data_IF_136172169448
#
_entry.id   IF_136172169448
#
_cell.length_a   1.000
_cell.length_b   1.000
_cell.length_c   1.000
_cell.angle_alpha   90.00
_cell.angle_beta   90.00
_cell.angle_gamma   90.00
#
_symmetry.space_group_name_H-M   'P 1'
#
loop_
_entity.id
_entity.type
_entity.pdbx_description
1 polymer ?
#
# COMPACT_ATOMS: atom_id res chain seq x y z
N UNK A 1 -15.77 10.28 -76.10
CA UNK A 1 -17.12 11.19 -77.34
C UNK A 1 -17.25 12.34 -76.38
N UNK A 2 -17.81 13.61 -76.66
CA UNK A 2 -18.41 14.57 -76.82
C UNK A 2 -19.40 14.69 -75.94
N UNK A 3 -19.88 15.49 -75.03
CA UNK A 3 -19.58 17.22 -74.83
C UNK A 3 -20.87 17.56 -74.28
N UNK A 4 -20.83 18.91 -73.06
CA UNK A 4 -21.94 19.74 -73.50
C UNK A 4 -23.20 19.40 -73.09
N UNK A 5 -23.94 20.15 -72.18
CA UNK A 5 -24.20 21.57 -71.91
C UNK A 5 -24.38 22.51 -70.66
N UNK A 6 -24.62 23.78 -70.30
CA UNK A 6 -25.40 23.81 -68.80
C UNK A 6 -26.52 23.93 -69.47
N UNK A 7 -27.71 24.21 -68.29
CA UNK A 7 -28.62 25.20 -68.39
C UNK A 7 -28.82 25.78 -67.10
N UNK A 8 -29.19 27.09 -66.98
CA UNK A 8 -29.27 27.88 -65.81
C UNK A 8 -31.15 27.75 -64.89
N UNK A 9 -31.12 28.02 -64.05
CA UNK A 9 -32.43 28.50 -63.63
C UNK A 9 -32.18 28.61 -62.12
N UNK A 10 -32.18 30.12 -62.14
CA UNK A 10 -32.42 31.02 -60.54
C UNK A 10 -33.82 31.21 -60.16
N UNK A 11 -34.37 30.49 -59.09
CA UNK A 11 -35.55 31.37 -58.73
C UNK A 11 -35.08 31.78 -56.91
N UNK A 12 -34.87 32.82 -56.90
CA UNK A 12 -35.02 33.44 -55.29
C UNK A 12 -36.55 33.12 -54.92
N UNK A 13 -36.56 32.89 -53.48
CA UNK A 13 -37.74 33.88 -53.01
C UNK A 13 -37.56 33.34 -51.77
N UNK A 14 -37.68 34.04 -50.43
CA UNK A 14 -38.19 33.68 -49.24
C UNK A 14 -37.33 33.48 -47.99
N UNK A 15 -37.02 34.17 -47.31
CA UNK A 15 -36.57 34.54 -45.47
C UNK A 15 -37.78 33.43 -44.86
N UNK A 16 -37.42 32.35 -44.29
CA UNK A 16 -37.40 32.12 -43.15
C UNK A 16 -36.12 31.74 -42.24
N UNK A 17 -36.14 32.35 -40.99
CA UNK A 17 -34.82 32.76 -40.20
C UNK A 17 -35.17 31.22 -38.95
N UNK A 18 -34.76 30.38 -39.63
CA UNK A 18 -35.03 29.12 -38.40
C UNK A 18 -33.60 29.28 -38.12
N UNK A 19 -33.30 29.28 -36.62
CA UNK A 19 -32.01 29.10 -36.10
C UNK A 19 -31.86 27.55 -35.86
N UNK A 20 -31.16 27.08 -36.54
CA UNK A 20 -30.67 25.78 -36.45
C UNK A 20 -30.12 25.64 -35.17
N UNK A 21 -30.30 25.31 -34.30
CA UNK A 21 -29.77 24.94 -32.90
C UNK A 21 -28.49 24.10 -33.29
N UNK A 22 -27.15 24.81 -32.63
CA UNK A 22 -26.51 23.98 -33.02
C UNK A 22 -26.20 22.48 -32.15
N UNK A 23 -26.27 21.10 -32.69
CA UNK A 23 -26.28 19.69 -31.63
C UNK A 23 -25.25 20.19 -31.05
N UNK A 24 -24.79 20.47 -30.12
CA UNK A 24 -23.79 20.42 -29.63
C UNK A 24 -23.44 18.55 -29.02
N UNK A 25 -22.86 18.06 -30.43
CA UNK A 25 -22.22 16.79 -30.39
C UNK A 25 -21.22 16.76 -29.02
N UNK A 26 -21.67 16.21 -28.26
CA UNK A 26 -20.37 15.76 -26.80
C UNK A 26 -19.97 14.99 -28.07
N UNK A 27 -18.57 15.26 -27.66
CA UNK A 27 -17.88 14.04 -28.48
C UNK A 27 -18.14 12.66 -27.58
N UNK A 28 -18.59 11.38 -28.05
CA UNK A 28 -18.65 10.45 -27.57
C UNK A 28 -17.06 9.91 -27.79
N UNK A 29 -16.39 10.10 -26.60
CA UNK A 29 -14.78 9.36 -26.55
C UNK A 29 -15.19 7.99 -25.91
N UNK A 30 -14.57 7.76 -27.41
CA UNK A 30 -14.80 6.33 -27.79
C UNK A 30 -13.15 5.70 -27.16
N UNK A 31 -13.11 5.35 -25.60
CA UNK A 31 -12.31 5.01 -24.48
C UNK A 31 -11.46 3.98 -25.52
N UNK A 32 -10.19 4.40 -26.27
CA UNK A 32 -8.92 2.87 -26.30
C UNK A 32 -9.32 2.31 -25.23
N UNK A 33 -9.32 0.93 -25.97
CA UNK A 33 -9.91 -0.19 -24.89
C UNK A 33 -8.11 -0.39 -24.10
N UNK A 34 -8.04 -0.79 -22.20
CA UNK A 34 -6.88 -1.01 -22.02
C UNK A 34 -7.15 -2.64 -21.97
N UNK A 35 -6.01 -3.06 -22.55
CA UNK A 35 -5.72 -4.41 -22.15
C UNK A 35 -5.77 -5.24 -21.07
N UNK A 36 -6.46 -5.65 -20.45
CA UNK A 36 -6.18 -6.38 -19.08
C UNK A 36 -6.87 -5.23 -17.94
N UNK A 37 -8.01 -5.17 -18.18
CA UNK A 37 -8.01 -3.95 -16.98
C UNK A 37 -8.66 -4.67 -15.73
N UNK A 38 -8.23 -3.69 -14.47
CA UNK A 38 -7.98 -4.06 -13.39
C UNK A 38 -10.38 -4.12 -12.93
N UNK A 39 -10.80 -5.41 -12.56
CA UNK A 39 -11.96 -5.95 -12.68
C UNK A 39 -12.51 -6.15 -11.37
N UNK A 40 -13.21 -6.11 -11.16
CA UNK A 40 -13.92 -6.28 -9.31
C UNK A 40 -15.48 -6.73 -9.45
N UNK A 41 -15.74 -8.15 -8.93
CA UNK A 41 -16.61 -8.15 -9.05
C UNK A 41 -17.59 -7.72 -8.22
N UNK A 42 -18.95 -6.60 -8.91
CA UNK A 42 -19.94 -5.55 -8.24
C UNK A 42 -20.69 -6.63 -7.13
N UNK A 43 -21.05 -7.74 -7.43
CA UNK A 43 -21.37 -8.32 -6.02
C UNK A 43 -20.93 -8.43 -4.42
N UNK A 44 -19.19 -8.58 -4.69
CA UNK A 44 -18.20 -8.44 -4.05
C UNK A 44 -18.06 -7.62 -3.12
N UNK A 45 -18.29 -6.39 -4.05
CA UNK A 45 -18.16 -4.74 -3.35
C UNK A 45 -19.24 -4.56 -2.64
N UNK A 46 -20.48 -4.91 -3.39
CA UNK A 46 -21.54 -4.94 -2.37
C UNK A 46 -22.07 -5.70 -0.75
N UNK A 47 -21.65 -6.73 -1.31
CA UNK A 47 -21.35 -7.41 0.63
C UNK A 47 -20.75 -7.10 1.10
N UNK A 48 -19.43 -6.49 0.95
CA UNK A 48 -18.30 -5.64 1.35
C UNK A 48 -19.69 -4.26 2.31
N UNK A 49 -20.65 -3.56 0.92
CA UNK A 49 -21.25 -2.69 1.92
C UNK A 49 -22.11 -3.57 2.63
N UNK A 50 -22.21 -4.27 2.54
CA UNK A 50 -23.45 -4.98 3.97
C UNK A 50 -22.60 -5.45 5.29
N UNK A 51 -21.72 -5.54 5.07
CA UNK A 51 -20.85 -5.73 6.28
C UNK A 51 -20.63 -4.31 6.86
N UNK A 52 -20.31 -3.26 6.63
CA UNK A 52 -20.29 -1.90 6.78
C UNK A 52 -21.74 -1.39 7.43
N UNK A 53 -22.42 -1.25 6.89
CA UNK A 53 -23.64 -1.84 7.53
C UNK A 53 -24.27 -2.28 8.65
N UNK A 54 -23.68 -3.62 8.89
CA UNK A 54 -24.39 -4.66 9.58
C UNK A 54 -23.12 -4.77 10.87
N UNK A 55 -22.14 -3.75 10.95
CA UNK A 55 -21.08 -3.64 12.05
C UNK A 55 -20.73 -1.96 12.10
N UNK A 56 -21.92 -1.28 11.44
CA UNK A 56 -21.49 0.49 11.54
C UNK A 56 -21.42 0.65 13.38
N UNK A 57 -21.90 0.45 14.02
CA UNK A 57 -21.45 0.73 15.27
C UNK A 57 -19.88 0.82 15.70
N UNK A 58 -19.27 -0.08 14.95
CA UNK A 58 -17.64 -0.05 15.15
C UNK A 58 -17.45 1.59 14.55
N UNK A 59 -17.99 2.52 13.82
CA UNK A 59 -17.54 3.48 13.29
C UNK A 59 -18.72 4.72 12.76
N UNK A 60 -19.42 4.94 14.13
CA UNK A 60 -21.03 5.38 14.44
C UNK A 60 -21.02 6.86 13.61
N UNK A 61 -19.22 7.42 13.46
CA UNK A 61 -19.76 8.63 13.02
C UNK A 61 -19.70 9.11 11.41
N UNK A 62 -19.44 7.19 10.77
CA UNK A 62 -19.61 7.69 8.79
C UNK A 62 -20.91 7.19 8.80
N UNK A 63 -21.40 8.18 7.89
CA UNK A 63 -22.84 8.24 7.35
C UNK A 63 -22.65 6.81 5.97
N UNK A 64 -21.55 6.44 5.24
CA UNK A 64 -20.89 5.91 4.46
C UNK A 64 -20.21 5.47 4.30
N UNK A 65 -20.22 4.15 3.74
CA UNK A 65 -18.62 3.51 3.50
C UNK A 65 -17.73 4.01 2.01
N UNK A 66 -16.94 4.17 2.03
CA UNK A 66 -15.60 4.77 1.12
C UNK A 66 -14.88 4.13 1.04
N UNK A 67 -14.16 4.27 -0.41
CA UNK A 67 -13.28 3.23 -1.17
C UNK A 67 -12.20 4.02 -1.61
N UNK A 68 -10.92 4.15 -1.28
CA UNK A 68 -9.58 4.36 -2.16
C UNK A 68 -8.87 3.54 -2.84
N UNK A 69 -8.66 4.70 -4.12
CA UNK A 69 -7.41 4.09 -5.23
C UNK A 69 -6.25 4.17 -4.66
N UNK A 70 -5.25 3.38 -4.41
CA UNK A 70 -3.62 3.54 -4.08
C UNK A 70 -2.65 2.99 -5.00
N UNK A 71 -1.59 3.59 -5.55
CA UNK A 71 -0.75 2.92 -6.48
C UNK A 71 -0.06 2.15 -5.15
N UNK A 72 0.59 0.85 -5.74
CA UNK A 72 1.56 -0.03 -4.71
C UNK A 72 2.68 0.77 -4.08
N UNK A 73 3.13 0.66 -2.83
CA UNK A 73 4.14 0.63 -1.99
C UNK A 73 4.45 2.26 -1.64
N UNK A 74 3.20 3.05 -1.65
CA UNK A 74 3.22 4.50 -1.45
C UNK A 74 3.26 5.48 -2.53
N UNK A 75 4.13 4.77 -3.72
CA UNK A 75 3.87 5.49 -5.12
C UNK A 75 2.84 6.36 -5.72
N UNK A 76 3.15 7.72 -5.82
CA UNK A 76 2.04 8.82 -6.25
C UNK A 76 1.15 8.01 -6.77
N UNK A 77 -0.30 8.38 -7.09
CA UNK A 77 -1.09 8.07 -7.83
C UNK A 77 -0.47 8.30 -9.76
N UNK A 78 -0.72 7.39 -10.44
CA UNK A 78 0.50 7.75 -12.00
C UNK A 78 -0.17 8.70 -12.57
N UNK A 79 0.53 9.84 -12.88
CA UNK A 79 0.72 11.13 -13.66
C UNK A 79 -0.28 10.37 -15.40
N UNK A 80 -1.29 10.95 -15.65
CA UNK A 80 -1.65 10.63 -16.73
C UNK A 80 -3.12 10.89 -17.03
N UNK A 81 -3.82 9.79 -17.88
CA UNK A 81 -5.68 10.09 -18.32
C UNK A 81 -6.09 10.52 -16.91
N UNK A 82 -7.54 10.73 -17.39
CA UNK A 82 -8.44 11.05 -15.90
C UNK A 82 -8.72 8.94 -15.70
N UNK A 83 -8.74 9.53 -14.34
CA UNK A 83 -8.74 7.90 -13.74
C UNK A 83 -10.55 7.66 -14.24
N UNK A 84 -11.17 6.65 -14.79
CA UNK A 84 -12.63 5.89 -14.92
C UNK A 84 -12.96 4.98 -14.06
N UNK A 85 -13.97 4.94 -13.04
CA UNK A 85 -14.16 3.71 -12.99
C UNK A 85 -15.73 3.92 -13.43
N UNK A 86 -16.29 2.36 -13.30
CA UNK A 86 -17.62 1.86 -13.72
C UNK A 86 -17.94 0.80 -13.76
N UNK A 87 -19.16 0.81 -13.11
CA UNK A 87 -20.21 -0.54 -13.31
C UNK A 87 -20.65 -0.87 -14.39
N UNK A 88 -20.54 -2.28 -14.93
CA UNK A 88 -20.32 -2.84 -16.60
C UNK A 88 -21.11 -4.39 -16.39
N UNK A 89 -22.80 -4.17 -16.57
CA UNK A 89 -23.51 -5.71 -16.64
C UNK A 89 -23.71 -5.73 -17.79
N UNK A 90 -25.22 -5.87 -18.15
CA UNK A 90 -26.00 -6.36 -19.23
C UNK A 90 -26.10 -4.79 -19.88
N UNK A 91 -26.52 -4.10 -19.11
CA UNK A 91 -27.05 -2.17 -19.45
C UNK A 91 -25.73 -1.63 -19.85
N UNK A 92 -26.31 -0.19 -19.44
CA UNK A 92 -25.61 0.85 -20.01
C UNK A 92 -24.80 1.07 -19.09
N UNK A 93 -22.96 1.06 -18.94
CA UNK A 93 -22.24 1.52 -18.01
C UNK A 93 -22.49 2.48 -17.40
N UNK A 94 -22.19 2.34 -16.40
CA UNK A 94 -22.85 3.05 -14.76
C UNK A 94 -21.48 3.81 -13.93
N UNK A 95 -21.36 5.48 -14.65
CA UNK A 95 -20.17 5.89 -13.72
C UNK A 95 -20.07 5.70 -12.74
N UNK A 96 -18.96 5.43 -11.86
CA UNK A 96 -18.40 5.68 -10.25
C UNK A 96 -17.64 6.91 -10.45
N UNK A 97 -17.80 8.18 -9.57
CA UNK A 97 -17.08 9.27 -9.86
C UNK A 97 -15.77 8.94 -9.08
N UNK A 98 -14.67 9.37 -9.09
CA UNK A 98 -13.17 8.95 -8.56
C UNK A 98 -13.05 10.75 -8.20
N UNK A 99 -13.19 10.94 -6.80
CA UNK A 99 -12.23 11.99 -6.25
C UNK A 99 -10.94 12.38 -6.56
N UNK A 100 -10.34 13.59 -6.39
CA UNK A 100 -8.74 13.89 -7.10
C UNK A 100 -7.84 12.86 -5.74
N UNK A 101 -8.46 12.59 -4.52
CA UNK A 101 -7.63 12.43 -3.62
C UNK A 101 -7.84 10.49 -3.59
N UNK A 102 -8.50 10.03 -5.23
CA UNK A 102 -8.59 8.82 -5.40
C UNK A 102 -9.50 8.30 -4.33
N UNK A 103 -10.50 8.63 -3.84
CA UNK A 103 -11.49 8.25 -2.53
C UNK A 103 -12.42 8.05 -3.86
N UNK A 104 -14.02 7.40 -3.76
CA UNK A 104 -15.46 7.11 -4.14
C UNK A 104 -15.76 6.21 -3.40
N UNK A 105 -17.25 6.39 -3.50
CA UNK A 105 -18.29 5.70 -2.51
C UNK A 105 -18.80 4.97 -4.38
N UNK A 106 -19.48 3.61 -4.14
CA UNK A 106 -20.00 2.79 -5.15
C UNK A 106 -21.49 2.82 -4.42
N UNK A 107 -22.52 3.31 -5.47
CA UNK A 107 -24.05 3.19 -5.48
C UNK A 107 -24.42 1.94 -5.42
N UNK A 108 -25.47 1.48 -4.44
CA UNK A 108 -26.42 0.28 -4.19
C UNK A 108 -27.23 0.37 -6.31
N UNK A 109 -27.38 -0.26 -6.82
CA UNK A 109 -27.68 -0.72 -8.11
C UNK A 109 -28.58 -2.22 -8.26
N UNK A 110 -29.80 -2.32 -8.08
CA UNK A 110 -30.28 -3.68 -7.74
C UNK A 110 -30.07 -4.17 -9.77
N UNK A 111 -29.82 -3.74 -10.40
CA UNK A 111 -30.39 -4.42 -11.78
C UNK A 111 -29.06 -4.46 -12.11
N UNK A 112 -27.66 -3.60 -11.54
CA UNK A 112 -26.08 -4.51 -11.64
C UNK A 112 -26.10 -5.36 -10.80
N UNK A 113 -26.34 -5.59 -9.95
CA UNK A 113 -26.36 -6.43 -8.39
C UNK A 113 -26.78 -8.13 -9.39
N UNK A 114 -27.99 -7.92 -10.25
CA UNK A 114 -28.97 -8.81 -10.79
C UNK A 114 -28.34 -9.21 -11.84
N UNK A 115 -27.53 -8.62 -12.66
CA UNK A 115 -26.53 -8.62 -14.29
C UNK A 115 -25.26 -9.42 -13.73
N UNK A 116 -25.21 -9.74 -12.42
CA UNK A 116 -23.96 -9.89 -11.77
C UNK A 116 -22.56 -8.91 -12.66
N UNK A 117 -22.47 -7.76 -12.33
CA UNK A 117 -21.75 -6.83 -13.32
C UNK A 117 -20.30 -6.65 -12.34
N UNK A 118 -19.42 -6.01 -13.32
CA UNK A 118 -18.12 -5.76 -12.58
C UNK A 118 -18.06 -4.27 -12.36
N UNK A 119 -17.41 -4.23 -11.10
CA UNK A 119 -16.80 -3.12 -11.27
C UNK A 119 -14.76 -2.79 -11.87
N UNK A 120 -15.29 -1.74 -13.17
CA UNK A 120 -14.14 -2.08 -13.77
C UNK A 120 -13.25 -0.66 -13.92
N UNK A 121 -12.30 -0.37 -14.09
CA UNK A 121 -10.90 0.46 -13.90
C UNK A 121 -10.47 0.88 -15.09
N UNK A 122 -10.30 1.85 -15.44
CA UNK A 122 -9.24 2.19 -16.72
C UNK A 122 -7.62 1.76 -17.09
N UNK A 123 -7.14 1.25 -15.51
CA UNK A 123 -5.72 0.75 -15.77
C UNK A 123 -5.97 -0.49 -15.48
N UNK A 124 -4.70 -1.24 -15.98
CA UNK A 124 -4.12 -2.32 -16.20
C UNK A 124 -4.28 -3.15 -14.21
N UNK A 125 -4.93 -4.11 -14.82
CA UNK A 125 -4.91 -5.08 -13.52
C UNK A 125 -3.54 -4.85 -12.68
N UNK A 126 -3.42 -4.42 -11.01
CA UNK A 126 -2.54 -4.13 -9.98
C UNK A 126 -1.41 -3.07 -10.18
N UNK A 127 -1.83 -2.25 -11.07
CA UNK A 127 -1.22 -0.63 -11.39
C UNK A 127 -1.97 -0.53 -10.23
N UNK A 128 -3.30 0.12 -9.95
CA UNK A 128 -4.33 0.64 -8.41
C UNK A 128 -4.37 -0.27 -8.12
N UNK A 129 -4.85 -0.05 -6.64
CA UNK A 129 -5.61 -1.01 -5.79
C UNK A 129 -6.40 -0.34 -5.00
N UNK A 130 -7.61 -0.93 -5.83
CA UNK A 130 -9.01 -0.20 -4.48
C UNK A 130 -9.23 -1.10 -3.40
N UNK A 131 -9.27 -0.15 -2.00
CA UNK A 131 -9.76 -0.96 -0.83
C UNK A 131 -10.77 0.13 -0.03
N UNK A 132 -11.43 -0.48 1.05
CA UNK A 132 -12.05 0.02 1.55
C UNK A 132 -11.13 0.90 2.61
N UNK A 133 -11.68 2.37 2.60
CA UNK A 133 -11.38 3.56 3.66
C UNK A 133 -13.11 3.61 5.10
N UNK A 134 -12.42 2.87 5.69
CA UNK A 134 -12.80 3.58 7.17
C UNK A 134 -11.89 4.92 7.86
N UNK A 135 -12.91 5.70 8.33
CA UNK A 135 -11.94 7.34 8.39
C UNK A 135 -12.79 8.55 9.22
N UNK A 136 -13.25 7.51 10.59
CA UNK A 136 -13.67 8.75 11.25
C UNK A 136 -13.63 10.24 11.05
N UNK A 137 -14.11 11.06 10.56
CA UNK A 137 -14.13 12.27 10.09
C UNK A 137 -13.31 13.16 11.64
N UNK A 138 -12.57 14.23 10.95
CA UNK A 138 -12.28 15.36 11.84
C UNK A 138 -10.80 14.44 12.51
N UNK A 139 -10.54 13.04 12.50
CA UNK A 139 -9.11 12.69 13.18
C UNK A 139 -8.03 13.34 12.08
N UNK A 140 -6.40 13.90 12.57
CA UNK A 140 -5.59 13.85 12.29
C UNK A 140 -4.99 12.89 11.11
N UNK A 141 -4.50 13.48 9.78
CA UNK A 141 -3.99 12.38 8.83
C UNK A 141 -3.39 11.33 9.42
N UNK A 142 -2.59 11.40 10.48
CA UNK A 142 -1.69 10.48 10.52
C UNK A 142 -2.29 9.42 12.06
N UNK A 143 -3.20 9.38 12.61
CA UNK A 143 -4.55 8.73 13.05
C UNK A 143 -5.58 8.04 12.70
N UNK A 144 -5.07 7.15 13.12
CA UNK A 144 -6.36 6.03 13.01
C UNK A 144 -7.22 5.22 13.83
N UNK A 145 -8.28 5.50 13.78
CA UNK A 145 -9.07 4.91 14.94
C UNK A 145 -9.10 2.97 15.02
N UNK A 146 -8.94 2.54 15.96
CA UNK A 146 -9.10 1.33 16.17
C UNK A 146 -10.68 0.28 15.81
N UNK A 147 -11.29 0.98 16.05
CA UNK A 147 -13.02 0.73 15.54
C UNK A 147 -13.19 0.75 14.18
N UNK A 148 -12.11 1.82 13.47
CA UNK A 148 -12.26 1.94 11.71
C UNK A 148 -11.91 0.82 11.61
N UNK A 149 -10.54 0.21 12.08
CA UNK A 149 -9.85 -0.32 11.49
C UNK A 149 -10.82 -1.80 11.35
N UNK A 150 -11.46 -2.35 12.38
CA UNK A 150 -11.83 -2.99 13.00
C UNK A 150 -13.32 -3.25 12.15
N UNK A 151 -14.12 -2.44 11.69
CA UNK A 151 -14.84 -2.33 10.75
C UNK A 151 -14.16 -2.75 8.92
N UNK A 152 -13.21 -1.77 9.00
CA UNK A 152 -12.46 -2.10 7.95
C UNK A 152 -12.34 -3.27 7.41
N UNK A 153 -11.89 -3.80 8.21
CA UNK A 153 -11.71 -5.38 8.44
C UNK A 153 -12.80 -6.31 8.25
N UNK A 154 -14.05 -6.10 8.28
CA UNK A 154 -15.23 -6.66 8.32
C UNK A 154 -15.38 -6.12 6.48
N UNK A 155 -15.44 -5.49 6.37
CA UNK A 155 -15.49 -4.93 4.73
C UNK A 155 -14.52 -5.90 3.71
N UNK A 156 -13.74 -5.97 4.32
CA UNK A 156 -12.57 -6.21 3.38
C UNK A 156 -12.85 -8.61 3.51
N UNK A 157 -12.79 -8.58 4.40
CA UNK A 157 -13.16 -10.24 4.63
C UNK A 157 -14.53 -10.11 3.84
N UNK A 158 -15.73 -9.60 4.02
CA UNK A 158 -16.72 -9.83 3.57
C UNK A 158 -16.82 -9.82 2.10
N UNK A 159 -15.87 -8.39 0.87
CA UNK A 159 -15.43 -8.65 -0.05
C UNK A 159 -14.87 -10.07 -0.48
N UNK A 160 -13.73 -10.46 0.05
CA UNK A 160 -12.74 -11.34 -0.52
C UNK A 160 -13.63 -13.17 -0.25
N UNK A 161 -14.20 -12.96 0.93
CA UNK A 161 -14.99 -14.15 0.77
C UNK A 161 -16.04 -14.31 -0.39
N UNK A 162 -16.47 -13.44 -0.72
CA UNK A 162 -17.60 -13.18 -1.75
C UNK A 162 -17.08 -13.47 -2.69
N UNK A 163 -15.55 -12.76 -3.21
CA UNK A 163 -14.45 -13.15 -4.60
C UNK A 163 -14.38 -14.85 -4.25
N UNK A 164 -13.68 -15.01 -3.41
CA UNK A 164 -14.09 -16.39 -3.45
C UNK A 164 -14.78 -17.76 -3.40
N UNK A 165 -15.52 -17.44 -3.37
CA UNK A 165 -16.77 -18.02 -3.28
C UNK A 165 -16.91 -20.00 -2.11
N UNK A 166 -17.54 -20.60 -2.10
CA UNK A 166 -17.89 -21.28 -0.60
C UNK A 166 -16.99 -22.25 -0.84
N UNK A 167 -16.45 -22.64 -1.25
CA UNK A 167 -15.63 -24.17 -1.59
C UNK A 167 -14.22 -23.59 -0.96
N UNK A 168 -13.64 -22.83 -1.27
CA UNK A 168 -12.47 -21.65 -0.47
C UNK A 168 -12.52 -21.30 0.79
N UNK A 169 -13.72 -20.38 1.17
CA UNK A 169 -14.01 -20.12 2.03
C UNK A 169 -14.51 -21.24 3.47
N UNK A 170 -14.62 -22.31 3.03
CA UNK A 170 -14.70 -23.64 4.19
C UNK A 170 -13.45 -24.10 4.12
N UNK A 171 -12.16 -23.64 3.29
CA UNK A 171 -11.15 -24.73 3.52
C UNK A 171 -10.48 -23.31 4.23
N UNK A 172 -10.58 -21.80 4.07
CA UNK A 172 -9.72 -21.19 4.70
C UNK A 172 -10.38 -20.96 6.47
N UNK A 173 -11.69 -21.40 6.66
CA UNK A 173 -12.35 -21.30 7.57
C UNK A 173 -11.63 -22.43 8.56
N UNK A 174 -11.25 -23.41 7.77
CA UNK A 174 -10.98 -24.66 8.66
C UNK A 174 -9.17 -24.78 9.07
N UNK A 175 -8.56 -24.15 8.12
CA UNK A 175 -6.95 -23.62 8.88
C UNK A 175 -7.13 -22.62 9.57
N UNK A 176 -7.85 -21.60 9.46
CA UNK A 176 -7.69 -20.39 10.61
C UNK A 176 -8.65 -21.18 12.16
N UNK A 177 -9.44 -22.52 11.49
CA UNK A 177 -10.30 -22.70 13.06
C UNK A 177 -11.53 -21.21 13.55
N UNK A 178 -11.49 -20.83 12.47
CA UNK A 178 -12.45 -19.80 12.95
C UNK A 178 -12.93 -19.60 11.47
N UNK A 179 -14.63 -18.80 11.60
CA UNK A 179 -15.17 -17.87 10.40
C UNK A 179 -14.73 -16.80 10.60
N UNK A 180 -14.24 -15.81 11.63
CA UNK A 180 -14.26 -14.58 11.91
C UNK A 180 -12.78 -14.25 11.49
N UNK A 181 -12.19 -14.40 9.94
CA UNK A 181 -10.81 -13.83 9.64
C UNK A 181 -10.07 -12.94 10.51
N UNK A 182 -11.02 -11.61 10.90
CA UNK A 182 -10.35 -10.46 11.87
C UNK A 182 -10.10 -11.02 12.78
N UNK A 183 -10.38 -12.29 13.55
CA UNK A 183 -9.90 -12.41 14.78
C UNK A 183 -9.17 -13.35 15.09
N UNK A 184 -9.01 -14.32 13.83
CA UNK A 184 -8.01 -15.44 13.40
C UNK A 184 -6.96 -15.24 14.39
N UNK A 185 -6.47 -16.72 14.89
CA UNK A 185 -5.12 -16.63 15.52
C UNK A 185 -5.16 -18.15 15.66
N UNK A 186 -3.40 -18.44 15.87
CA UNK A 186 -2.99 -20.09 16.30
C UNK A 186 -2.91 -19.94 17.72
N UNK A 187 -3.52 -21.03 18.84
CA UNK A 187 -2.68 -21.24 19.80
C UNK A 187 -3.49 -19.82 20.63
N UNK A 188 -2.90 -19.12 21.67
CA UNK A 188 -2.61 -17.63 22.25
C UNK A 188 -2.19 -16.77 21.18
N UNK A 189 -1.90 -17.14 20.03
CA UNK A 189 -1.00 -15.86 19.20
C UNK A 189 -2.26 -15.16 18.32
N UNK A 190 -2.76 -14.14 18.30
CA UNK A 190 -3.81 -13.60 17.35
C UNK A 190 -3.11 -13.13 16.02
N UNK A 191 -3.00 -13.25 15.10
CA UNK A 191 -2.99 -12.62 13.77
C UNK A 191 -2.90 -11.01 13.84
N UNK A 192 -2.13 -10.36 13.70
CA UNK A 192 -2.39 -8.97 13.21
C UNK A 192 -2.30 -8.73 11.72
N UNK A 193 -3.45 -7.77 11.70
CA UNK A 193 -4.21 -7.58 10.24
C UNK A 193 -3.61 -6.32 10.02
N UNK A 194 -2.47 -6.60 8.19
CA UNK A 194 -1.98 -5.67 7.94
C UNK A 194 -2.97 -4.12 7.42
N UNK A 195 -2.69 -3.44 7.89
CA UNK A 195 -3.37 -1.84 6.99
C UNK A 195 -2.52 -1.20 5.79
N UNK A 196 -2.72 -0.51 5.19
CA UNK A 196 -1.67 0.24 3.91
C UNK A 196 -1.75 1.64 5.07
N UNK A 197 -0.44 2.13 4.80
CA UNK A 197 -0.15 3.53 4.96
C UNK A 197 -0.03 4.35 3.29
N UNK A 198 -0.52 5.57 3.43
CA UNK A 198 -0.09 6.07 1.79
C UNK A 198 1.33 6.79 1.88
N UNK A 199 1.89 7.05 3.22
CA UNK A 199 2.94 7.48 3.29
C UNK A 199 3.91 6.49 4.16
N UNK A 200 5.36 6.84 3.87
CA UNK A 200 6.13 5.63 4.56
C UNK A 200 6.22 5.88 5.70
N UNK A 201 6.25 4.96 6.63
CA UNK A 201 6.37 5.01 7.93
C UNK A 201 7.44 5.04 8.48
N UNK A 202 8.27 5.32 9.86
CA UNK A 202 9.02 5.33 10.66
C UNK A 202 8.71 4.44 11.58
N UNK A 203 7.91 4.78 12.25
CA UNK A 203 7.58 3.76 13.29
C UNK A 203 5.81 4.13 13.42
N UNK A 204 5.25 3.54 14.26
CA UNK A 204 3.55 3.66 15.05
C UNK A 204 3.88 3.04 16.47
N UNK A 205 2.44 3.93 16.99
CA UNK A 205 2.53 3.24 18.34
C UNK A 205 0.29 3.19 18.70
N UNK A 206 0.40 2.21 19.54
CA UNK A 206 -0.99 2.32 19.91
C UNK A 206 -1.76 3.16 21.15
N UNK A 207 -2.55 4.45 21.04
CA UNK A 207 -2.49 4.35 22.55
C UNK A 207 -4.24 4.58 22.78
N UNK A 208 -4.52 4.43 24.24
CA UNK A 208 -5.62 4.50 24.85
C UNK A 208 -5.71 4.55 26.13
N UNK A 209 -6.49 6.21 26.20
CA UNK A 209 -6.28 6.32 27.94
C UNK A 209 -4.40 7.11 27.73
N UNK A 210 -4.18 5.91 29.18
CA UNK A 210 -2.62 6.25 29.93
C UNK A 210 -2.10 5.14 29.11
N UNK A 211 -2.68 3.90 28.36
CA UNK A 211 -1.92 2.47 27.83
C UNK A 211 -1.22 2.78 26.42
N UNK A 212 -0.09 2.78 26.15
CA UNK A 212 0.68 3.21 25.21
C UNK A 212 1.33 1.43 25.04
N UNK A 213 1.49 1.09 23.40
CA UNK A 213 2.31 -0.05 23.09
C UNK A 213 2.76 0.32 21.88
N UNK A 214 3.93 -0.55 21.40
CA UNK A 214 4.33 0.30 19.46
C UNK A 214 3.54 -1.11 19.12
N UNK A 215 3.62 -0.51 17.55
CA UNK A 215 2.91 -0.98 16.50
C UNK A 215 4.12 -1.31 15.73
N UNK A 216 3.95 -2.23 15.35
CA UNK A 216 4.81 -3.38 13.85
C UNK A 216 4.81 -2.53 12.81
N UNK A 217 5.67 -1.99 12.28
CA UNK A 217 5.43 -1.19 10.48
C UNK A 217 6.35 -2.28 9.79
N UNK A 218 5.83 -2.10 8.85
CA UNK A 218 6.70 -2.10 7.51
C UNK A 218 6.08 -0.35 6.71
N UNK A 219 7.45 -0.50 5.12
CA UNK A 219 7.13 1.36 4.83
C UNK A 219 6.30 2.06 4.51
N UNK A 220 4.95 0.57 4.19
CA UNK A 220 3.65 1.65 3.65
C UNK A 220 2.16 0.78 4.24
N UNK A 221 2.84 0.04 5.66
CA UNK A 221 1.50 -0.87 6.33
C UNK A 221 1.93 -1.07 7.41
N UNK A 222 1.13 -1.11 8.62
CA UNK A 222 1.38 -1.39 9.79
C UNK A 222 -0.08 -2.41 10.21
N UNK A 223 0.56 -2.94 11.56
CA UNK A 223 0.08 -4.40 11.33
C UNK A 223 -0.50 -4.01 13.44
N UNK A 224 -2.20 -4.05 13.25
CA UNK A 224 -3.04 -3.81 14.26
C UNK A 224 -3.46 -4.94 14.82
N UNK A 225 -3.81 -4.54 16.39
CA UNK A 225 -4.31 -5.51 17.28
C UNK A 225 -5.78 -5.64 17.42
N UNK A 226 -6.55 -5.86 15.65
CA UNK A 226 -7.97 -5.54 15.99
C UNK A 226 -8.76 -6.61 16.85
N UNK A 227 -7.97 -7.71 16.70
CA UNK A 227 -8.72 -9.11 17.59
C UNK A 227 -8.23 -8.71 19.14
N UNK A 228 -7.07 -7.94 19.30
CA UNK A 228 -7.15 -7.83 21.05
C UNK A 228 -8.50 -6.97 21.90
N UNK A 229 -8.78 -8.08 22.52
CA UNK A 229 -10.45 -6.87 23.80
C UNK A 229 -10.23 -6.05 24.19
N UNK A 230 -8.60 -6.05 24.78
CA UNK A 230 -8.41 -5.40 25.61
C UNK A 230 -8.07 -3.63 25.28
N UNK A 231 -8.18 -3.35 23.71
CA UNK A 231 -7.85 -2.40 23.41
C UNK A 231 -9.51 -1.88 23.28
N UNK A 232 -9.68 -0.38 23.25
CA UNK A 232 -10.86 0.08 23.13
C UNK A 232 -11.36 -0.04 21.17
N UNK A 233 -12.28 0.75 21.29
CA UNK A 233 -12.79 1.03 20.13
C UNK A 233 -11.82 2.48 19.63
N UNK A 234 -12.04 3.11 20.52
CA UNK A 234 -11.60 4.54 20.62
C UNK A 234 -10.02 4.51 20.61
N UNK A 235 -9.25 3.53 21.24
CA UNK A 235 -7.85 3.07 20.72
C UNK A 235 -7.22 4.09 19.33
N UNK A 236 -6.61 4.72 19.47
CA UNK A 236 -5.80 5.87 18.57
C UNK A 236 -4.59 4.85 18.16
N UNK A 237 -4.22 4.62 16.71
CA UNK A 237 -3.09 3.85 16.00
C UNK A 237 -2.46 5.68 15.37
N UNK A 238 -1.46 6.03 16.30
CA UNK A 238 -0.45 7.07 15.43
C UNK A 238 0.72 6.58 14.58
N UNK A 239 0.58 7.09 13.86
CA UNK A 239 1.61 6.74 12.50
C UNK A 239 2.94 7.69 12.72
N UNK A 240 3.94 7.48 12.59
CA UNK A 240 4.60 8.30 12.34
C UNK A 240 5.26 8.09 10.83
N UNK A 241 5.51 9.11 10.23
CA UNK A 241 5.62 9.57 8.89
C UNK A 241 7.49 9.33 8.56
N UNK A 242 7.78 8.53 7.77
CA UNK A 242 9.30 8.82 7.61
C UNK A 242 9.14 10.02 6.72
N UNK A 243 10.68 10.92 6.70
CA UNK A 243 10.47 12.17 6.11
C UNK A 243 10.88 11.64 4.32
N UNK A 244 10.23 12.95 3.51
CA UNK A 244 10.28 12.60 2.41
C UNK A 244 11.72 13.05 1.75
N UNK A 245 12.00 11.84 1.16
CA UNK A 245 13.13 11.77 0.19
C UNK A 245 13.42 13.07 -1.05
N UNK A 246 14.34 13.74 -0.83
CA UNK A 246 14.67 14.47 -1.65
C UNK A 246 15.01 14.17 -3.31
N UNK A 247 14.57 15.24 -4.27
CA UNK A 247 15.01 14.71 -5.65
C UNK A 247 16.62 14.14 -5.59
N UNK A 248 17.43 15.01 -5.15
CA UNK A 248 18.32 14.45 -5.17
C UNK A 248 18.83 12.85 -3.98
N UNK A 249 18.18 12.64 -2.87
CA UNK A 249 18.33 11.38 -2.72
C UNK A 249 17.31 10.43 -3.25
N UNK A 250 16.28 10.86 -3.93
CA UNK A 250 16.06 9.75 -5.14
C UNK A 250 16.66 9.42 -6.47
N UNK A 251 17.60 10.37 -6.65
CA UNK A 251 18.58 10.11 -7.67
C UNK A 251 20.19 9.72 -7.30
N UNK A 252 20.71 9.73 -6.40
CA UNK A 252 21.60 9.57 -5.60
C UNK A 252 20.99 8.43 -4.01
N UNK A 253 20.78 7.36 -4.33
CA UNK A 253 20.55 6.50 -3.24
C UNK A 253 21.47 6.75 -1.90
N UNK A 254 22.85 6.84 -2.23
CA UNK A 254 24.08 7.10 -1.22
C UNK A 254 23.74 8.19 -0.63
N UNK A 255 22.90 8.97 -0.69
CA UNK A 255 22.61 10.20 -0.01
C UNK A 255 21.46 10.14 1.48
N UNK A 256 21.14 8.85 0.89
CA UNK A 256 19.63 8.66 1.73
C UNK A 256 20.28 7.89 3.11
N UNK A 257 19.90 8.08 4.14
CA UNK A 257 19.82 7.20 5.50
C UNK A 257 20.30 5.80 5.00
N UNK A 258 21.51 5.03 5.66
CA UNK A 258 21.49 3.81 5.69
C UNK A 258 20.98 3.36 7.26
N UNK A 259 20.95 1.90 6.85
CA UNK A 259 20.07 1.40 8.46
C UNK A 259 21.04 -0.14 8.49
N UNK A 260 21.03 -0.63 9.90
CA UNK A 260 21.54 -1.61 9.78
C UNK A 260 19.89 -2.71 10.07
N UNK A 261 19.54 -4.06 9.07
CA UNK A 261 18.72 -4.76 9.66
C UNK A 261 18.99 -6.19 9.82
N UNK A 262 18.77 -6.86 10.68
CA UNK A 262 18.97 -7.90 10.82
C UNK A 262 18.39 -8.81 12.29
N UNK A 263 18.53 -9.99 12.72
CA UNK A 263 18.04 -9.78 13.88
C UNK A 263 18.05 -9.48 15.48
N UNK A 264 19.55 -8.35 15.28
CA UNK A 264 19.61 -7.61 16.63
C UNK A 264 18.52 -6.72 16.87
N UNK A 265 17.85 -6.82 15.69
CA UNK A 265 16.98 -5.24 15.81
C UNK A 265 15.08 -5.98 15.57
N UNK A 266 15.08 -7.26 16.00
CA UNK A 266 13.83 -7.35 14.67
C UNK A 266 13.63 -6.83 13.12
N UNK A 267 14.21 -6.58 12.74
CA UNK A 267 14.32 -5.89 11.19
C UNK A 267 13.88 -5.05 11.41
N UNK A 268 13.76 -4.10 12.53
CA UNK A 268 13.55 -2.21 12.46
C UNK A 268 14.25 -1.23 11.82
N UNK A 269 13.77 -0.38 11.96
CA UNK A 269 14.62 0.59 11.31
C UNK A 269 15.44 1.86 11.80
N UNK A 270 15.40 1.43 12.97
CA UNK A 270 15.79 2.49 13.92
C UNK A 270 17.64 2.05 14.13
N UNK A 271 18.39 1.36 13.42
CA UNK A 271 19.61 1.17 14.01
C UNK A 271 19.79 1.68 12.28
N UNK A 272 20.13 3.20 12.71
CA UNK A 272 20.59 4.10 11.25
C UNK A 272 22.34 4.40 11.35
N UNK A 273 22.81 3.86 10.26
CA UNK A 273 24.38 3.87 10.08
C UNK A 273 24.42 5.82 9.92
N UNK A 274 25.19 6.38 10.89
CA UNK A 274 25.24 7.86 10.82
C UNK A 274 26.63 7.55 9.88
N UNK A 275 26.26 8.91 9.10
CA UNK A 275 27.61 9.08 8.16
C UNK A 275 28.49 10.28 9.22
N UNK A 276 29.77 9.76 8.64
CA UNK A 276 31.00 10.37 9.41
C UNK A 276 31.23 11.35 8.76
N UNK A 277 31.62 10.49 7.52
CA UNK A 277 32.31 10.91 6.30
C UNK A 277 31.24 10.64 5.01
N UNK A 278 32.21 11.21 3.91
CA UNK A 278 31.36 10.57 2.38
C UNK A 278 32.01 8.83 2.12
N UNK A 279 31.01 8.24 2.38
CA UNK A 279 31.25 6.87 1.73
C UNK A 279 31.60 6.50 3.14
N UNK A 280 31.79 7.13 4.31
CA UNK A 280 32.19 6.17 5.92
C UNK A 280 30.84 6.21 6.77
N UNK A 281 30.34 5.19 7.02
CA UNK A 281 29.21 5.08 8.00
C UNK A 281 29.43 4.32 8.82
N UNK A 282 28.97 4.59 10.72
CA UNK A 282 28.76 3.80 11.49
C UNK A 282 27.61 3.56 12.52
N UNK A 283 27.38 2.72 13.27
CA UNK A 283 26.50 2.42 13.63
C UNK A 283 26.53 1.22 14.92
N UNK A 284 26.63 1.71 16.15
CA UNK A 284 26.75 0.65 17.52
C UNK A 284 25.15 0.02 17.91
N UNK A 285 25.90 -1.23 18.05
CA UNK A 285 24.46 -2.44 18.05
C UNK A 285 25.08 -3.04 19.30
N UNK A 286 23.70 -2.92 19.97
CA UNK A 286 23.60 -4.20 21.07
C UNK A 286 23.54 -5.91 20.79
N UNK A 287 24.80 -6.81 20.26
CA UNK A 287 24.10 -8.06 19.80
C UNK A 287 24.58 -8.94 21.73
N UNK A 288 23.59 -9.81 21.88
CA UNK A 288 23.42 -10.92 22.46
C UNK A 288 24.56 -11.46 22.16
N UNK A 289 24.73 -12.86 22.82
CA UNK A 289 25.79 -14.06 23.03
C UNK A 289 24.72 -14.84 22.11
N UNK A 290 25.43 -15.30 20.22
CA UNK A 290 24.41 -16.56 19.90
C UNK A 290 25.16 -16.14 18.57
N UNK A 291 23.93 -16.63 17.32
CA UNK A 291 24.14 -15.88 16.06
C UNK A 291 23.33 -15.14 15.65
N UNK A 292 23.39 -14.49 14.67
CA UNK A 292 22.84 -13.55 14.31
C UNK A 292 23.42 -12.99 12.83
N UNK A 293 21.96 -12.56 12.19
CA UNK A 293 22.07 -11.84 10.57
C UNK A 293 22.11 -10.57 10.45
N UNK A 294 22.68 -10.14 10.31
CA UNK A 294 22.40 -8.64 8.96
C UNK A 294 22.34 -8.17 7.61
N UNK A 295 21.87 -7.22 7.27
CA UNK A 295 22.16 -6.48 5.90
C UNK A 295 22.65 -5.35 6.49
N UNK A 296 23.19 -4.39 5.46
CA UNK A 296 23.13 -2.95 5.18
C UNK A 296 22.39 -2.23 4.16
N UNK A 297 22.04 -1.17 4.41
CA UNK A 297 21.23 -0.62 3.06
C UNK A 297 20.59 0.76 3.58
N UNK A 298 19.94 1.34 2.04
CA UNK A 298 18.82 2.24 2.70
C UNK A 298 17.36 1.58 3.04
N UNK A 299 16.58 2.65 3.49
CA UNK A 299 15.13 1.94 4.49
C UNK A 299 14.47 0.88 3.32
N UNK A 300 14.08 0.05 4.64
CA UNK A 300 13.67 -1.61 3.85
C UNK A 300 14.60 -2.30 2.86
N UNK A 301 15.96 -1.72 2.68
CA UNK A 301 16.42 -1.95 1.98
C UNK A 301 16.42 -1.83 0.42
N UNK A 302 15.45 -1.39 0.15
CA UNK A 302 15.04 -1.43 -1.45
C UNK A 302 15.76 -1.00 -2.61
N UNK A 303 16.53 0.97 -1.74
CA UNK A 303 17.21 1.53 -3.30
C UNK A 303 18.64 0.79 -3.07
N UNK A 304 19.23 0.37 -1.71
CA UNK A 304 20.09 0.03 -1.48
C UNK A 304 20.56 -1.30 -0.81
N UNK A 305 20.71 -2.49 -1.00
CA UNK A 305 20.35 -3.79 -0.32
C UNK A 305 22.20 -4.36 -0.53
N UNK A 306 23.07 -4.37 0.89
CA UNK A 306 24.30 -4.49 0.81
C UNK A 306 24.45 -5.69 1.61
N UNK A 307 24.80 -7.34 1.60
CA UNK A 307 25.19 -8.05 2.23
C UNK A 307 26.41 -9.07 1.54
N UNK A 308 26.31 -9.78 1.69
CA UNK A 308 27.32 -11.42 1.88
C UNK A 308 27.82 -11.41 0.14
N UNK A 309 29.02 -11.59 -0.79
CA UNK A 309 29.19 -12.13 -1.31
C UNK A 309 29.03 -13.53 -1.81
N UNK A 310 28.98 -13.98 -0.83
CA UNK A 310 29.12 -15.81 -0.56
C UNK A 310 28.27 -16.17 0.46
N UNK A 311 27.50 -17.38 0.32
CA UNK A 311 26.68 -17.65 1.43
C UNK A 311 26.84 -18.06 3.11
N UNK A 312 28.28 -19.09 3.10
CA UNK A 312 29.03 -19.15 4.00
C UNK A 312 29.82 -18.01 4.53
N UNK A 313 30.05 -16.60 4.13
CA UNK A 313 30.65 -15.77 5.00
C UNK A 313 30.22 -15.12 5.94
N UNK A 314 31.16 -14.70 7.06
CA UNK A 314 31.05 -14.69 7.98
C UNK A 314 31.84 -13.44 8.31
N UNK A 315 30.91 -12.86 9.31
CA UNK A 315 31.74 -11.57 9.84
C UNK A 315 32.00 -12.01 11.24
N UNK A 316 33.89 -11.54 10.81
CA UNK A 316 34.75 -11.95 11.83
C UNK A 316 35.37 -10.37 12.82
N UNK A 317 34.78 -10.41 14.35
CA UNK A 317 35.09 -9.59 14.81
C UNK A 317 37.04 -8.93 14.51
N UNK A 318 36.68 -7.45 14.14
CA UNK A 318 37.91 -6.54 13.49
C UNK A 318 37.96 -7.06 12.35
N UNK A 319 37.75 -7.77 11.82
CA UNK A 319 37.88 -7.73 10.38
C UNK A 319 37.28 -7.53 8.85
N UNK A 320 37.89 -6.93 8.22
CA UNK A 320 37.29 -6.23 6.97
C UNK A 320 36.68 -7.40 5.81
N UNK A 321 35.44 -7.24 5.78
CA UNK A 321 34.51 -8.14 5.07
C UNK A 321 33.76 -7.52 3.68
N UNK A 322 34.03 -7.70 2.48
CA UNK A 322 33.69 -7.38 1.28
C UNK A 322 31.95 -7.72 0.95
N UNK A 323 31.64 -6.69 0.68
CA UNK A 323 29.87 -6.65 0.47
C UNK A 323 29.81 -6.59 -1.12
N UNK A 324 28.56 -7.34 -1.52
CA UNK A 324 27.63 -7.27 -3.12
C UNK A 324 26.65 -6.60 -2.80
N UNK A 325 25.99 -5.75 -3.67
CA UNK A 325 25.08 -5.30 -4.21
C UNK A 325 23.79 -6.74 -3.97
N UNK A 326 22.34 -6.20 -3.44
CA UNK A 326 21.68 -7.31 -3.45
C UNK A 326 22.50 -8.48 -2.51
N UNK A 327 23.17 -8.93 -1.90
CA UNK A 327 24.23 -9.90 -1.37
C UNK A 327 23.46 -10.50 -0.15
N UNK A 328 23.39 -11.83 -0.45
CA UNK A 328 23.10 -12.63 1.06
C UNK A 328 22.91 -11.85 2.31
N UNK A 329 22.40 -12.98 2.96
CA UNK A 329 22.30 -12.12 4.65
C UNK A 329 23.71 -12.46 4.86
N UNK A 330 24.86 -11.47 5.88
CA UNK A 330 25.66 -11.52 6.44
C UNK A 330 25.34 -12.25 8.16
N UNK A 331 26.40 -13.14 8.37
CA UNK A 331 25.90 -14.33 9.65
C UNK A 331 27.21 -13.61 10.65
N UNK A 332 27.05 -13.59 12.14
CA UNK A 332 27.76 -13.05 12.87
C UNK A 332 27.98 -14.35 13.91
N UNK A 333 28.67 -14.66 14.87
CA UNK A 333 28.65 -15.40 15.65
C UNK A 333 29.12 -14.55 17.33
N UNK A 334 28.75 -14.27 17.94
CA UNK A 334 28.84 -13.25 19.13
C UNK A 334 29.20 -14.49 20.33
N UNK A 335 30.30 -14.50 21.34
CA UNK A 335 30.77 -15.37 21.65
C UNK A 335 30.41 -14.44 22.95
N UNK A 336 30.86 -12.70 23.51
CA UNK A 336 30.26 -12.45 24.22
C UNK A 336 29.42 -11.12 23.78
N UNK A 337 28.50 -11.26 25.01
CA UNK A 337 27.68 -10.58 24.49
C UNK A 337 28.07 -8.83 24.77
N UNK A 338 27.25 -7.87 24.24
CA UNK A 338 27.90 -6.61 24.58
C UNK A 338 27.84 -5.39 23.44
N UNK A 339 27.93 -4.11 23.53
CA UNK A 339 28.31 -3.45 22.60
C UNK A 339 29.17 -3.85 21.34
N UNK A 340 28.58 -3.16 19.72
CA UNK A 340 29.85 -3.45 18.74
C UNK A 340 29.80 -2.29 18.05
N UNK A 341 30.65 -2.00 17.07
CA UNK A 341 30.53 -0.97 16.32
C UNK A 341 30.50 -1.35 15.03
N UNK A 342 30.02 -1.07 14.15
CA UNK A 342 29.08 -1.65 12.65
C UNK A 342 30.08 -0.96 12.40
N UNK A 343 30.98 -0.58 11.01
CA UNK A 343 31.45 0.56 10.46
C UNK A 343 31.73 -0.10 8.73
N UNK A 344 30.62 0.60 8.09
CA UNK A 344 30.39 0.65 6.33
C UNK A 344 31.31 1.98 5.93
N UNK A 345 32.36 1.10 5.06
CA UNK A 345 33.11 1.92 4.09
C UNK A 345 32.60 1.76 2.83
N UNK A 346 31.73 2.47 2.29
CA UNK A 346 31.70 2.67 0.73
C UNK A 346 32.21 3.76 -0.15
N UNK A 347 33.08 3.85 0.37
CA UNK A 347 33.48 5.46 -0.67
C UNK A 347 34.14 4.56 -1.94
N UNK A 348 34.37 3.37 -2.40
CA UNK A 348 34.47 2.53 -3.52
C UNK A 348 32.55 2.40 -3.38
N UNK A 349 32.19 2.78 -3.82
CA UNK A 349 30.48 1.86 -4.13
C UNK A 349 30.01 1.20 -5.05
N UNK A 350 31.01 0.28 -5.60
CA UNK A 350 30.85 -1.06 -6.15
C UNK A 350 31.85 -2.26 -5.53
N UNK A 351 32.94 -1.58 -4.42
CA UNK A 351 33.45 -2.41 -3.69
C UNK A 351 32.86 -2.32 -2.22
N UNK A 352 31.95 -2.14 -1.52
CA UNK A 352 31.44 -1.70 -0.20
C UNK A 352 32.46 -2.80 0.82
N UNK A 353 32.30 -2.15 1.83
CA UNK A 353 33.12 -3.34 3.11
C UNK A 353 32.78 -2.62 4.56
N UNK A 354 32.86 -4.21 5.00
CA UNK A 354 32.00 -3.48 6.57
C UNK A 354 33.24 -4.06 6.82
N UNK A 355 33.20 -3.48 8.16
CA UNK A 355 33.90 -3.61 9.69
C UNK A 355 32.85 -4.34 11.05
N UNK A 356 33.25 -4.88 11.55
CA UNK A 356 32.15 -5.27 12.92
C UNK A 356 33.44 -5.21 14.36
N UNK A 357 33.39 -4.18 15.48
CA UNK A 357 34.52 -4.33 16.25
C UNK A 357 33.69 -4.11 17.44
N UNK A 358 34.30 -5.36 18.67
CA UNK A 358 33.40 -4.89 20.24
C UNK A 358 34.16 -4.08 20.05
N UNK A 359 33.01 -3.18 21.12
CA UNK A 359 33.48 -2.04 22.19
C UNK A 359 34.18 -2.40 23.34
N UNK A 360 34.80 -1.75 23.96
CA UNK A 360 35.16 -1.77 26.07
C UNK A 360 34.29 -1.68 26.51
#
# INVERSE_FOLDING_TARGET
>A
MRKIQQCVFAIALAFAVGAAVAEDTTPSVEVQGVKNPDMRSYRAVVAGLDAFEEHHALAPALPELRFRLSARGGADMPAGDAIYLRIVGNGDPIPVPVAQDGTFTVPRVQAAIDDDADLVLNRKKGVLKGRPEVRTPGLPDNVRRLGDLRLECRVIVAIAKKEMGLMMNLFINTVLLTPNWCTAGYGNEKIKFPFPSLRALDDAEIVDGDRRAPIKVSEFSFETPIAEAEWSNDARIVLHYAPDLTPEEKADPWLQTMFVVGTMNNRDLRSTLRKSEDGLYSAELDLDKGSHWLKVGTRNLEAISLGATRADQLLVDGAITPLTKKGKRLHIKVENAGRYALTLDARDKEAPTLRVSRLP
#
